data_IF_730221281219
#
_entry.id   IF_730221281219
#
_cell.length_a   1.000
_cell.length_b   1.000
_cell.length_c   1.000
_cell.angle_alpha   90.00
_cell.angle_beta   90.00
_cell.angle_gamma   90.00
#
_symmetry.space_group_name_H-M   'P 1'
#
loop_
_entity.id
_entity.type
_entity.pdbx_description
1 polymer ?
#
# COMPACT_ATOMS: atom_id res chain seq x y z
N UNK A 1 37.88 4.77 34.48
CA UNK A 1 35.91 4.86 34.15
C UNK A 1 36.10 3.95 33.29
N UNK A 2 35.48 2.76 33.97
CA UNK A 2 35.59 1.29 33.26
C UNK A 2 34.05 1.65 32.26
N UNK A 3 33.67 1.18 30.89
CA UNK A 3 32.84 1.32 30.28
C UNK A 3 33.13 -0.59 29.98
N UNK A 4 31.41 -0.41 29.51
CA UNK A 4 30.63 -1.91 29.25
C UNK A 4 29.38 -1.71 28.40
N UNK A 5 29.37 -2.54 27.47
CA UNK A 5 28.16 -2.89 26.52
C UNK A 5 27.47 -4.07 26.44
N UNK A 6 26.07 -3.49 27.13
CA UNK A 6 25.08 -5.02 27.24
C UNK A 6 24.50 -5.16 25.97
N UNK A 7 24.00 -6.27 25.54
CA UNK A 7 23.12 -6.26 24.50
C UNK A 7 21.37 -5.75 24.96
N UNK A 8 20.81 -5.25 24.94
CA UNK A 8 19.34 -5.45 25.37
C UNK A 8 17.98 -5.41 24.12
N UNK A 9 17.30 -6.60 24.33
CA UNK A 9 16.33 -6.88 24.29
C UNK A 9 14.57 -6.25 23.72
N UNK A 10 14.07 -6.25 23.27
CA UNK A 10 12.70 -5.07 23.25
C UNK A 10 12.86 -3.96 23.29
N UNK A 11 13.59 -2.90 22.94
CA UNK A 11 13.43 -1.67 22.52
C UNK A 11 13.29 -1.23 21.15
N UNK A 12 12.34 -0.59 20.84
CA UNK A 12 11.57 -0.58 19.56
C UNK A 12 11.24 1.29 19.60
N UNK A 13 11.53 2.13 20.48
CA UNK A 13 11.01 4.09 20.33
C UNK A 13 11.69 4.08 21.19
N UNK A 14 11.86 5.40 20.97
CA UNK A 14 12.93 6.59 21.60
C UNK A 14 12.40 6.54 23.14
N UNK A 15 11.20 6.68 23.19
CA UNK A 15 10.77 6.48 24.94
C UNK A 15 11.43 5.38 25.37
N UNK A 16 11.29 4.17 25.00
CA UNK A 16 12.13 2.78 25.66
C UNK A 16 13.71 3.06 26.00
N UNK A 17 14.46 3.47 25.17
CA UNK A 17 15.61 4.18 25.06
C UNK A 17 15.55 4.92 26.93
N UNK A 18 14.86 6.03 26.93
CA UNK A 18 14.93 7.08 27.58
C UNK A 18 14.74 5.68 29.23
N UNK A 19 13.52 5.14 28.67
CA UNK A 19 13.19 4.07 30.11
C UNK A 19 14.44 2.91 30.50
N UNK A 20 14.47 2.90 29.73
CA UNK A 20 15.85 2.14 29.78
C UNK A 20 17.20 2.20 30.63
N UNK A 21 17.37 3.85 29.82
CA UNK A 21 18.23 5.00 30.44
C UNK A 21 18.39 4.81 32.03
N UNK A 22 17.11 5.20 31.99
CA UNK A 22 16.75 5.66 33.75
C UNK A 22 16.70 4.56 34.51
N UNK A 23 16.41 3.30 34.24
CA UNK A 23 16.38 2.13 34.90
C UNK A 23 17.88 1.85 35.65
N UNK A 24 19.09 1.98 34.52
CA UNK A 24 19.97 1.32 34.91
C UNK A 24 20.78 2.95 35.14
N UNK A 25 20.92 3.88 35.32
CA UNK A 25 20.95 4.34 36.00
C UNK A 25 21.09 5.05 37.32
N UNK A 26 20.03 4.51 37.81
CA UNK A 26 19.53 4.07 38.90
C UNK A 26 20.18 2.92 40.10
N UNK A 27 21.15 1.98 39.20
CA UNK A 27 22.27 1.22 39.74
C UNK A 27 23.00 1.66 40.69
N UNK A 28 23.54 1.55 41.88
CA UNK A 28 24.50 1.56 42.45
C UNK A 28 26.30 1.96 41.94
N UNK A 29 26.93 3.04 41.66
CA UNK A 29 28.10 2.57 41.03
C UNK A 29 28.38 3.00 39.36
N UNK A 30 26.74 3.28 38.56
CA UNK A 30 26.67 3.74 37.48
C UNK A 30 26.95 5.72 37.50
N UNK A 31 27.58 6.12 36.29
CA UNK A 31 27.63 7.28 36.29
C UNK A 31 27.42 7.92 35.22
N UNK A 32 27.48 7.08 34.16
CA UNK A 32 26.81 7.63 33.02
C UNK A 32 25.97 6.04 32.09
N UNK A 33 24.48 6.31 31.82
CA UNK A 33 24.30 4.73 30.69
C UNK A 33 23.85 5.69 29.43
N UNK A 34 23.50 5.16 27.81
CA UNK A 34 23.27 5.56 26.89
C UNK A 34 22.73 4.10 26.38
N UNK A 35 21.48 3.93 26.46
CA UNK A 35 20.73 3.29 25.53
C UNK A 35 20.40 3.42 23.82
N UNK A 36 20.93 2.97 22.83
CA UNK A 36 21.08 2.64 21.68
C UNK A 36 19.80 1.84 20.85
N UNK A 37 18.41 1.66 20.52
CA UNK A 37 17.43 1.25 20.44
C UNK A 37 17.73 1.22 18.86
N UNK A 38 18.78 1.47 17.79
CA UNK A 38 19.37 0.74 16.61
C UNK A 38 20.15 -0.09 16.41
N UNK A 39 21.09 -0.18 17.44
CA UNK A 39 22.22 -1.31 18.13
C UNK A 39 21.85 -2.07 19.18
N UNK A 40 20.67 -1.94 19.26
CA UNK A 40 19.93 -3.28 20.48
C UNK A 40 21.06 -2.89 21.78
N UNK A 41 21.63 -1.74 22.07
CA UNK A 41 22.67 -1.91 23.41
C UNK A 41 22.78 -0.79 24.32
N UNK A 42 23.49 -1.38 25.02
CA UNK A 42 22.82 -0.26 25.95
C UNK A 42 24.75 0.32 26.80
N UNK A 43 25.28 1.46 26.52
CA UNK A 43 26.73 1.64 27.10
C UNK A 43 26.56 1.99 27.93
N UNK A 44 27.17 1.57 29.22
CA UNK A 44 27.31 1.79 30.70
C UNK A 44 28.66 2.33 31.33
N UNK A 45 28.80 3.49 31.93
CA UNK A 45 30.05 3.58 32.53
C UNK A 45 29.93 4.17 34.12
N UNK A 46 31.31 3.65 34.43
CA UNK A 46 30.91 3.84 35.91
C UNK A 46 32.13 3.79 36.57
N UNK A 47 32.27 3.50 38.04
CA UNK A 47 33.49 2.97 39.40
C UNK A 47 32.84 1.84 39.13
N UNK A 48 31.72 1.19 39.39
CA UNK A 48 31.38 -0.30 39.76
C UNK A 48 30.79 -1.16 38.14
N UNK A 49 30.85 -1.94 37.48
CA UNK A 49 30.33 -2.28 36.53
C UNK A 49 29.11 -3.67 37.37
N UNK A 50 28.38 -3.10 36.41
CA UNK A 50 27.07 -4.18 37.20
C UNK A 50 27.08 -5.24 35.90
N UNK A 51 26.79 -6.55 37.00
CA UNK A 51 26.78 -8.37 36.01
C UNK A 51 25.11 -7.49 35.14
N UNK A 52 25.17 -8.61 34.14
CA UNK A 52 24.49 -8.93 33.11
C UNK A 52 22.71 -9.34 34.15
N UNK A 53 22.93 -10.03 35.31
CA UNK A 53 21.52 -10.04 36.10
C UNK A 53 21.39 -9.04 36.88
N UNK A 54 22.13 -7.84 37.22
CA UNK A 54 21.90 -6.57 37.81
C UNK A 54 20.96 -5.52 37.43
N UNK A 55 21.52 -5.52 35.93
CA UNK A 55 20.79 -5.00 34.86
C UNK A 55 19.67 -5.73 34.54
N UNK A 56 19.46 -7.17 34.39
CA UNK A 56 18.32 -7.56 34.18
C UNK A 56 17.58 -7.19 34.77
N UNK A 57 17.41 -7.36 36.24
CA UNK A 57 16.94 -7.04 37.04
C UNK A 57 16.35 -5.72 37.93
N UNK A 58 16.97 -4.78 37.56
CA UNK A 58 16.72 -3.40 37.50
C UNK A 58 15.82 -2.86 36.21
N UNK A 59 15.74 -3.73 35.21
CA UNK A 59 14.52 -3.65 34.06
C UNK A 59 13.20 -5.15 34.15
N UNK A 60 13.43 -5.38 35.49
CA UNK A 60 12.32 -6.61 35.66
C UNK A 60 11.14 -5.77 35.61
N UNK A 61 10.80 -4.67 35.75
CA UNK A 61 9.25 -3.73 36.04
C UNK A 61 9.13 -3.26 34.54
N UNK A 62 9.99 -3.39 33.51
CA UNK A 62 9.82 -3.13 32.05
C UNK A 62 9.79 -4.34 30.77
N UNK A 63 9.06 -4.14 29.79
CA UNK A 63 9.28 -5.11 28.56
C UNK A 63 10.60 -5.42 28.33
N UNK A 64 11.55 -5.53 28.75
CA UNK A 64 12.60 -4.98 28.34
C UNK A 64 13.71 -6.26 29.18
N UNK A 65 14.65 -6.23 28.74
CA UNK A 65 15.97 -8.02 29.17
C UNK A 65 17.29 -7.61 28.43
N UNK A 66 18.10 -7.69 29.12
CA UNK A 66 19.54 -8.54 28.88
C UNK A 66 19.49 -9.57 27.70
N UNK A 67 19.66 -9.10 26.41
CA UNK A 67 19.50 -10.16 24.93
C UNK A 67 19.74 -9.72 23.95
N UNK A 68 19.85 -10.55 22.82
CA UNK A 68 19.89 -10.32 21.93
C UNK A 68 18.85 -10.25 21.37
N UNK A 69 18.13 -9.69 20.02
CA UNK A 69 16.84 -9.62 19.38
C UNK A 69 16.90 -10.62 18.55
N UNK A 70 15.91 -11.92 18.86
CA UNK A 70 15.76 -13.13 17.83
C UNK A 70 15.18 -12.70 16.34
N UNK A 71 15.48 -12.94 15.45
CA UNK A 71 14.83 -12.47 13.80
C UNK A 71 13.80 -12.86 13.77
N UNK A 72 13.39 -14.01 14.60
CA UNK A 72 11.77 -14.76 14.47
C UNK A 72 11.25 -14.50 16.30
N UNK A 73 9.96 -13.91 16.08
CA UNK A 73 9.00 -14.27 17.71
C UNK A 73 8.85 -15.23 18.24
N UNK A 74 9.44 -16.09 19.37
CA UNK A 74 9.22 -17.13 19.74
C UNK A 74 8.25 -17.25 20.94
N UNK A 75 7.27 -16.44 21.06
CA UNK A 75 5.98 -16.40 21.79
C UNK A 75 4.75 -17.22 21.00
N UNK A 76 4.51 -18.49 21.11
CA UNK A 76 3.63 -18.70 20.80
C UNK A 76 2.33 -18.48 20.86
N UNK A 77 1.72 -17.24 21.12
CA UNK A 77 0.71 -16.75 21.56
C UNK A 77 1.20 -15.84 20.13
N UNK A 78 1.85 -15.14 20.21
CA UNK A 78 2.02 -14.40 18.58
C UNK A 78 1.43 -15.23 17.61
N UNK A 79 1.97 -16.47 16.90
CA UNK A 79 2.05 -17.68 16.21
C UNK A 79 0.25 -18.15 15.72
N UNK A 80 -0.13 -17.88 17.46
CA UNK A 80 -1.54 -18.32 17.20
C UNK A 80 -2.25 -17.46 16.72
N UNK A 81 -1.94 -16.24 16.90
CA UNK A 81 -2.83 -15.00 16.74
C UNK A 81 -2.64 -14.36 14.90
N UNK A 82 -1.36 -14.61 14.75
CA UNK A 82 -0.57 -14.80 13.30
C UNK A 82 -2.01 -15.69 12.41
N UNK A 83 -2.28 -16.88 12.85
CA UNK A 83 -2.65 -17.61 12.21
C UNK A 83 -4.34 -17.84 12.12
N UNK A 84 -4.94 -16.82 13.59
CA UNK A 84 -6.01 -16.64 13.21
C UNK A 84 -5.80 -15.19 12.57
N UNK A 85 -5.58 -14.90 12.54
CA UNK A 85 -5.44 -13.49 11.70
C UNK A 85 -5.59 -13.58 9.88
N UNK A 86 -4.76 -14.98 9.72
CA UNK A 86 -4.88 -15.35 8.26
C UNK A 86 -5.96 -16.40 7.94
N UNK A 87 -6.41 -16.92 8.88
CA UNK A 87 -7.89 -17.66 8.49
C UNK A 87 -8.56 -16.69 8.52
N UNK A 88 -8.58 -15.44 9.33
CA UNK A 88 -10.00 -14.55 9.51
C UNK A 88 -9.91 -13.22 8.20
N UNK A 89 -8.72 -13.11 7.76
CA UNK A 89 -8.85 -11.83 6.54
C UNK A 89 -8.84 -13.02 5.41
N UNK A 90 -8.20 -14.20 5.18
CA UNK A 90 -8.86 -15.20 4.18
C UNK A 90 -9.92 -15.71 3.70
N UNK A 91 -10.83 -15.82 5.21
CA UNK A 91 -12.39 -16.29 5.05
C UNK A 91 -13.23 -14.57 4.75
N UNK A 92 -12.78 -13.54 5.05
CA UNK A 92 -13.60 -12.24 4.71
C UNK A 92 -13.28 -11.65 3.39
N UNK A 93 -12.19 -12.01 2.46
CA UNK A 93 -11.76 -12.13 1.39
C UNK A 93 -12.25 -13.04 0.45
N UNK A 94 -12.42 -14.29 0.63
CA UNK A 94 -13.20 -15.39 0.34
C UNK A 94 -14.59 -15.19 0.26
N UNK A 95 -15.44 -14.78 1.44
CA UNK A 95 -16.89 -14.11 1.40
C UNK A 95 -16.74 -12.74 0.43
N UNK A 96 -16.04 -11.37 0.41
CA UNK A 96 -16.18 -10.48 -0.67
C UNK A 96 -16.37 -10.86 -1.81
N UNK A 97 -15.78 -12.72 -2.30
CA UNK A 97 -15.33 -12.38 -3.75
C UNK A 97 -16.81 -13.35 -4.21
N UNK A 98 -17.56 -14.48 -2.88
CA UNK A 98 -18.13 -15.30 -2.93
C UNK A 98 -19.86 -14.41 -3.58
N UNK A 99 -19.36 -13.36 -2.43
CA UNK A 99 -20.89 -12.17 -2.58
C UNK A 99 -20.28 -11.37 -3.63
N UNK A 100 -19.48 -11.58 -4.32
CA UNK A 100 -19.66 -10.20 -5.86
C UNK A 100 -19.83 -8.94 -5.27
N UNK A 101 -18.92 -8.59 -3.75
CA UNK A 101 -19.14 -7.52 -3.24
C UNK A 101 -18.66 -6.16 -4.49
N UNK A 102 -17.61 -6.77 -4.71
CA UNK A 102 -16.71 -6.29 -5.87
C UNK A 102 -17.69 -5.31 -7.19
N UNK A 103 -18.34 -6.37 -7.62
CA UNK A 103 -19.52 -6.25 -8.75
C UNK A 103 -20.37 -5.57 -8.44
N UNK A 104 -21.13 -5.82 -6.98
CA UNK A 104 -22.46 -4.97 -6.73
C UNK A 104 -21.95 -3.04 -6.10
N UNK A 105 -21.01 -3.12 -5.81
CA UNK A 105 -20.24 -1.55 -5.23
C UNK A 105 -19.83 -0.94 -6.73
N UNK A 106 -19.41 -1.94 -7.87
CA UNK A 106 -19.30 -0.91 -8.99
C UNK A 106 -21.10 -0.87 -9.76
N UNK A 107 -21.91 -1.41 -9.49
CA UNK A 107 -23.45 -2.04 -10.06
C UNK A 107 -23.88 -0.08 -9.38
N UNK A 108 -23.29 -0.22 -8.20
CA UNK A 108 -24.47 1.35 -7.37
C UNK A 108 -23.95 2.52 -8.14
N UNK A 109 -22.04 1.96 -8.98
CA UNK A 109 -21.64 3.49 -9.18
C UNK A 109 -21.87 3.96 -10.65
N UNK A 110 -22.05 2.46 -11.72
CA UNK A 110 -22.30 2.47 -13.29
C UNK A 110 -23.29 3.15 -13.36
N UNK A 111 -23.89 3.72 -13.01
CA UNK A 111 -25.34 4.73 -13.77
C UNK A 111 -24.64 6.05 -13.80
N UNK A 112 -23.48 5.96 -13.48
CA UNK A 112 -23.07 7.88 -13.68
C UNK A 112 -21.83 8.15 -14.67
N UNK A 113 -22.27 8.41 -15.65
CA UNK A 113 -21.13 8.98 -17.03
C UNK A 113 -19.40 8.99 -16.70
N UNK A 114 -19.06 8.20 -17.57
CA UNK A 114 -17.19 8.40 -17.60
C UNK A 114 -16.78 9.92 -17.35
N UNK A 115 -15.95 9.43 -16.14
CA UNK A 115 -15.42 10.98 -15.69
C UNK A 115 -16.23 11.96 -15.13
N UNK A 116 -17.38 11.13 -14.23
CA UNK A 116 -18.76 12.21 -13.67
C UNK A 116 -17.34 12.13 -11.88
N UNK A 117 -18.05 13.45 -11.50
CA UNK A 117 -17.55 13.41 -10.04
C UNK A 117 -17.74 12.28 -9.22
N UNK A 118 -19.14 11.63 -9.50
CA UNK A 118 -20.18 10.71 -8.76
C UNK A 118 -18.70 9.40 -8.62
N UNK A 119 -18.61 9.07 -9.92
CA UNK A 119 -18.05 8.28 -10.25
C UNK A 119 -16.40 7.51 -9.40
N UNK A 120 -15.60 9.05 -9.47
CA UNK A 120 -14.36 9.55 -8.84
C UNK A 120 -14.61 9.26 -7.50
N UNK A 121 -15.60 9.78 -6.58
CA UNK A 121 -15.88 9.70 -5.34
C UNK A 121 -16.59 8.05 -4.79
N UNK A 122 -17.70 7.45 -5.60
CA UNK A 122 -17.34 6.51 -5.92
C UNK A 122 -15.90 5.45 -5.44
N UNK A 123 -15.29 5.27 -6.15
CA UNK A 123 -14.11 4.61 -6.26
C UNK A 123 -12.97 4.95 -5.08
N UNK A 124 -13.39 6.73 -4.33
CA UNK A 124 -12.61 6.92 -3.06
C UNK A 124 -13.26 6.12 -2.01
N UNK A 125 -14.82 5.58 -1.94
CA UNK A 125 -15.89 4.95 -1.06
C UNK A 125 -15.18 3.62 -1.02
N UNK A 126 -15.08 3.43 -2.14
CA UNK A 126 -15.00 1.99 -2.14
C UNK A 126 -12.62 1.63 -1.75
N UNK A 127 -12.09 2.55 -2.11
CA UNK A 127 -11.13 2.65 -1.85
C UNK A 127 -11.08 2.72 0.37
N UNK A 128 -11.78 3.49 0.40
CA UNK A 128 -12.13 3.48 1.81
C UNK A 128 -12.48 2.17 2.94
N UNK A 129 -13.28 1.05 2.02
CA UNK A 129 -13.33 -0.09 2.61
C UNK A 129 -11.86 -0.74 2.60
N UNK A 130 -10.81 -0.74 1.85
CA UNK A 130 -9.55 -1.20 1.29
C UNK A 130 -8.13 -1.24 2.17
N UNK A 131 -7.43 -1.84 1.80
CA UNK A 131 -6.02 -1.57 2.82
C UNK A 131 -5.66 -0.39 2.77
N UNK A 132 -5.71 0.72 2.10
CA UNK A 132 -5.12 1.62 2.34
C UNK A 132 -5.79 2.23 3.64
N UNK A 133 -6.41 2.07 4.24
CA UNK A 133 -7.05 2.79 5.63
C UNK A 133 -6.40 1.48 7.00
N UNK A 134 -5.49 0.51 6.45
CA UNK A 134 -4.81 -0.30 7.44
C UNK A 134 -3.63 0.32 7.76
N UNK A 135 -3.43 1.18 6.71
CA UNK A 135 -2.05 2.29 6.77
C UNK A 135 -2.40 3.86 7.63
N UNK A 136 -3.26 4.37 6.95
CA UNK A 136 -3.66 5.29 7.31
C UNK A 136 -4.28 5.46 8.54
N UNK A 137 -5.05 4.38 9.02
CA UNK A 137 -5.57 4.66 10.05
C UNK A 137 -4.70 4.56 11.29
N UNK A 138 -3.48 3.51 11.16
CA UNK A 138 -2.59 3.43 12.33
C UNK A 138 -1.78 4.80 12.80
N UNK A 139 -1.95 5.77 11.06
CA UNK A 139 -1.38 7.29 11.43
C UNK A 139 -2.70 8.21 12.42
N UNK A 140 -3.76 7.61 12.03
CA UNK A 140 -4.57 8.55 13.02
C UNK A 140 -5.21 7.94 13.90
N UNK A 141 -4.74 6.74 14.50
CA UNK A 141 -4.67 5.95 15.73
C UNK A 141 -3.71 7.04 16.33
N UNK A 142 -2.12 6.99 15.94
CA UNK A 142 -1.35 7.74 16.89
C UNK A 142 -1.65 9.71 16.72
N UNK A 143 -2.21 10.17 15.64
CA UNK A 143 -3.23 10.98 16.42
C UNK A 143 -3.69 11.14 17.12
N UNK A 144 -5.23 10.27 17.24
CA UNK A 144 -5.77 10.46 17.97
C UNK A 144 -5.24 10.13 19.55
N UNK A 145 -4.02 9.29 19.97
CA UNK A 145 -3.45 9.20 20.77
C UNK A 145 -2.68 10.27 21.46
N UNK A 146 -2.41 11.48 21.01
CA UNK A 146 -1.43 12.81 20.97
C UNK A 146 -2.96 13.95 21.19
N UNK A 147 -4.10 13.52 21.43
CA UNK A 147 -5.25 14.02 21.94
C UNK A 147 -5.48 13.85 23.38
N UNK A 148 -4.91 14.80 24.45
CA UNK A 148 -5.58 15.31 25.93
C UNK A 148 -6.94 14.69 25.93
N UNK A 149 -6.64 13.32 27.04
CA UNK A 149 -8.16 12.64 26.95
C UNK A 149 -9.00 13.43 27.88
N UNK A 150 -8.78 14.61 27.96
CA UNK A 150 -9.76 15.88 28.52
C UNK A 150 -10.79 16.35 27.47
N UNK A 151 -10.01 16.52 26.54
CA UNK A 151 -10.62 16.87 24.74
C UNK A 151 -12.26 16.48 24.47
N UNK A 152 -13.12 17.11 24.32
CA UNK A 152 -14.65 16.78 24.12
C UNK A 152 -15.10 17.95 22.89
N UNK A 153 -15.47 16.80 21.96
CA UNK A 153 -16.72 18.00 20.85
C UNK A 153 -15.31 17.90 19.97
N UNK A 154 -15.35 19.23 18.86
CA UNK A 154 -14.78 19.73 18.22
C UNK A 154 -13.26 19.41 18.00
N UNK A 155 -12.78 19.41 19.77
CA UNK A 155 -11.61 20.27 19.93
C UNK A 155 -10.81 18.62 19.61
N UNK A 156 -11.51 17.26 20.17
CA UNK A 156 -11.10 15.69 19.51
C UNK A 156 -11.28 15.72 18.22
N UNK A 157 -11.96 16.21 17.41
CA UNK A 157 -12.22 15.88 16.26
C UNK A 157 -11.08 16.58 15.19
N UNK A 158 -11.09 18.03 15.61
CA UNK A 158 -9.74 18.92 14.79
C UNK A 158 -8.36 18.32 14.11
N UNK A 159 -8.03 17.28 15.04
CA UNK A 159 -6.81 16.66 14.34
C UNK A 159 -6.99 15.71 13.45
N UNK A 160 -8.45 15.18 12.85
CA UNK A 160 -9.15 14.47 12.00
C UNK A 160 -9.58 14.99 10.78
N UNK A 161 -10.01 16.53 11.00
CA UNK A 161 -10.17 17.33 10.60
C UNK A 161 -9.39 17.95 9.63
N UNK A 162 -8.12 18.53 10.20
CA UNK A 162 -7.00 18.74 10.21
C UNK A 162 -5.94 18.13 8.78
N UNK A 163 -6.11 16.37 9.46
CA UNK A 163 -5.29 15.62 8.53
C UNK A 163 -6.08 15.63 7.35
N UNK A 164 -8.03 15.28 7.26
CA UNK A 164 -7.83 14.98 5.98
C UNK A 164 -8.12 16.40 5.40
N UNK A 165 -8.17 17.30 5.66
CA UNK A 165 -8.01 18.49 5.04
C UNK A 165 -6.65 18.96 4.02
N UNK A 166 -5.57 18.78 4.88
CA UNK A 166 -4.51 18.97 4.36
C UNK A 166 -4.07 17.34 3.54
N UNK A 167 -5.11 16.21 3.52
CA UNK A 167 -4.93 14.74 2.78
C UNK A 167 -5.87 15.53 0.92
N UNK A 168 -6.89 16.24 1.39
CA UNK A 168 -7.64 16.83 0.14
C UNK A 168 -7.00 17.95 -0.45
N UNK A 169 -6.24 19.11 0.09
CA UNK A 169 -5.41 20.09 -0.10
C UNK A 169 -4.27 19.48 -1.16
N UNK A 170 -3.49 18.71 -0.08
CA UNK A 170 -2.40 17.74 -1.00
C UNK A 170 -2.48 17.27 -2.13
N UNK A 171 -3.42 16.10 -2.17
CA UNK A 171 -3.57 15.25 -3.41
C UNK A 171 -4.34 16.03 -4.13
N UNK A 172 -4.69 17.10 -3.94
CA UNK A 172 -5.44 18.14 -5.29
C UNK A 172 -4.21 18.71 -5.88
N UNK A 173 -3.26 19.05 -5.12
CA UNK A 173 -1.92 19.95 -5.44
C UNK A 173 -1.08 19.32 -5.98
N UNK A 174 -0.54 18.16 -6.04
CA UNK A 174 0.33 16.81 -6.26
C UNK A 174 -0.41 16.14 -7.52
N UNK A 175 -1.99 16.22 -7.48
CA UNK A 175 -2.55 15.61 -8.22
C UNK A 175 -2.56 17.06 -9.40
N UNK A 176 -2.98 17.72 -9.45
CA UNK A 176 -2.01 19.29 -10.37
C UNK A 176 -0.71 18.71 -11.23
N UNK A 177 0.39 18.44 -10.17
CA UNK A 177 1.12 18.71 -10.34
C UNK A 177 1.95 17.57 -11.73
N UNK A 178 1.11 16.10 -10.87
CA UNK A 178 1.04 14.62 -12.15
C UNK A 178 0.81 15.10 -13.09
N UNK A 179 -0.45 15.34 -13.53
CA UNK A 179 -1.15 15.32 -14.48
C UNK A 179 -0.57 16.59 -15.57
N UNK A 180 -0.07 17.44 -15.00
CA UNK A 180 0.97 18.42 -15.60
C UNK A 180 2.24 18.03 -16.23
N UNK A 181 2.84 16.78 -15.68
CA UNK A 181 4.25 16.06 -15.67
C UNK A 181 3.60 15.21 -16.82
N UNK A 182 2.42 14.04 -17.06
CA UNK A 182 1.90 13.40 -17.76
C UNK A 182 2.20 13.91 -19.13
N UNK A 183 1.75 15.00 -19.57
CA UNK A 183 2.03 15.96 -20.71
C UNK A 183 3.27 15.29 -21.55
N UNK A 184 4.52 15.21 -20.88
CA UNK A 184 5.93 14.95 -21.43
C UNK A 184 6.51 13.88 -21.00
N UNK A 185 5.99 12.94 -20.04
CA UNK A 185 6.49 11.82 -19.68
C UNK A 185 5.35 10.61 -19.88
N UNK A 186 5.90 9.75 -20.72
CA UNK A 186 5.14 8.21 -20.99
C UNK A 186 6.57 8.01 -19.79
N UNK A 187 6.05 7.21 -18.58
CA UNK A 187 6.75 6.63 -17.67
C UNK A 187 7.62 4.87 -18.75
N UNK A 188 8.29 4.39 -18.84
CA UNK A 188 8.87 3.70 -19.10
C UNK A 188 8.46 2.17 -18.21
N UNK A 189 8.05 1.04 -18.28
CA UNK A 189 7.56 -0.32 -18.02
C UNK A 189 8.35 -0.31 -16.58
N UNK A 190 9.66 -0.38 -16.84
CA UNK A 190 11.03 -1.19 -16.30
C UNK A 190 10.24 -0.08 -15.01
N UNK A 191 10.74 1.33 -15.22
CA UNK A 191 11.14 2.31 -14.25
C UNK A 191 9.46 2.30 -13.20
N UNK A 192 8.37 1.71 -13.71
CA UNK A 192 7.05 1.72 -12.90
C UNK A 192 7.21 0.40 -12.16
N UNK A 193 7.66 -1.13 -12.70
CA UNK A 193 7.48 -1.87 -11.94
C UNK A 193 8.97 -1.56 -10.46
N UNK A 194 9.79 -1.17 -10.72
CA UNK A 194 10.93 -0.84 -9.81
C UNK A 194 10.41 -0.23 -9.05
N UNK A 195 9.46 0.99 -9.17
CA UNK A 195 8.65 1.84 -8.19
C UNK A 195 7.78 1.28 -7.65
N UNK A 196 7.11 0.00 -8.40
CA UNK A 196 6.07 -0.91 -7.52
C UNK A 196 6.52 -1.81 -6.73
N UNK A 197 7.88 -2.03 -7.15
CA UNK A 197 8.70 -3.48 -6.24
C UNK A 197 9.15 -2.56 -4.98
N UNK A 198 9.32 -0.90 -5.22
CA UNK A 198 10.00 -0.69 -4.10
C UNK A 198 8.82 -0.13 -2.94
N UNK A 199 7.45 0.11 -3.68
CA UNK A 199 6.64 0.24 -2.58
C UNK A 199 5.87 -1.03 -2.12
N UNK A 200 5.87 -1.91 -2.79
CA UNK A 200 5.76 -3.46 -2.17
C UNK A 200 6.51 -3.81 -1.08
N UNK A 201 8.01 -3.92 -1.15
CA UNK A 201 9.43 -4.05 -0.01
C UNK A 201 8.74 -3.01 1.04
N UNK A 202 8.21 -1.75 1.31
CA UNK A 202 8.37 -0.90 2.21
C UNK A 202 6.99 -1.54 3.06
N UNK A 203 5.84 -1.60 1.92
CA UNK A 203 4.60 -2.16 2.42
C UNK A 203 4.70 -3.48 3.38
N UNK A 204 5.34 -4.30 2.64
CA UNK A 204 5.78 -5.48 3.31
C UNK A 204 6.70 -5.45 4.41
N UNK A 205 7.58 -4.41 4.53
CA UNK A 205 8.23 -3.96 5.79
C UNK A 205 7.22 -3.77 7.08
N UNK A 206 6.18 -3.06 6.23
CA UNK A 206 5.62 -2.14 7.43
C UNK A 206 4.56 -3.53 8.06
N UNK A 207 4.00 -4.13 7.51
CA UNK A 207 3.72 -5.11 7.56
C UNK A 207 3.99 -6.26 8.71
N UNK A 208 4.89 -6.39 8.12
CA UNK A 208 6.00 -7.26 9.51
C UNK A 208 6.05 -7.00 10.73
N UNK A 209 5.95 -5.47 10.82
CA UNK A 209 6.41 -4.88 12.07
C UNK A 209 4.93 -4.83 12.76
N UNK A 210 4.35 -4.65 12.32
CA UNK A 210 2.46 -4.74 12.41
C UNK A 210 2.17 -6.27 13.12
N UNK A 211 2.56 -7.61 12.19
CA UNK A 211 2.52 -8.83 12.73
C UNK A 211 3.77 -8.76 14.21
N UNK A 212 3.99 -8.49 14.56
CA UNK A 212 5.41 -8.37 15.71
C UNK A 212 6.26 -9.91 15.23
N UNK A 213 5.82 -10.49 14.19
CA UNK A 213 6.61 -11.93 13.87
C UNK A 213 8.19 -12.04 13.55
N UNK A 214 8.47 -10.67 13.69
CA UNK A 214 10.26 -10.34 13.47
C UNK A 214 10.65 -9.05 14.64
N UNK A 215 11.19 -9.42 15.66
CA UNK A 215 11.32 -8.42 17.12
C UNK A 215 12.70 -7.52 16.08
N UNK A 216 13.15 -8.00 14.86
CA UNK A 216 14.51 -7.17 14.54
C UNK A 216 14.05 -6.55 13.97
N UNK A 217 13.18 -6.56 12.58
CA UNK A 217 12.36 -5.42 11.85
C UNK A 217 11.76 -4.61 12.55
N UNK A 218 11.01 -5.21 13.54
CA UNK A 218 10.07 -3.88 14.13
C UNK A 218 10.77 -2.82 14.86
N UNK A 219 12.58 -3.09 15.56
CA UNK A 219 12.69 -2.09 15.76
C UNK A 219 13.86 -1.57 14.93
N UNK A 220 14.00 -1.99 13.62
CA UNK A 220 14.44 -1.71 12.84
C UNK A 220 13.49 0.05 12.72
N UNK A 221 13.91 1.22 12.18
CA UNK A 221 13.32 1.97 11.93
C UNK A 221 14.06 3.10 10.85
N UNK A 222 12.60 3.29 9.82
CA UNK A 222 13.24 4.51 8.89
C UNK A 222 13.21 6.31 9.22
N UNK A 223 14.52 5.93 9.93
CA UNK A 223 14.38 7.16 10.98
C UNK A 223 14.59 8.32 9.43
N UNK A 224 13.89 9.09 9.79
CA UNK A 224 13.79 10.50 8.46
C UNK A 224 14.73 11.15 9.21
N UNK A 225 15.59 11.86 8.57
CA UNK A 225 16.77 12.90 8.65
C UNK A 225 15.85 14.05 9.52
N UNK A 226 17.34 14.44 10.16
CA UNK A 226 16.61 15.01 11.64
C UNK A 226 15.71 15.97 11.60
N UNK A 227 15.54 17.22 10.77
CA UNK A 227 14.48 17.71 10.64
C UNK A 227 13.14 17.55 10.01
N UNK A 228 13.40 16.39 9.51
CA UNK A 228 11.78 15.93 9.30
C UNK A 228 11.44 14.90 10.29
N UNK A 229 12.40 14.25 11.04
CA UNK A 229 12.12 13.60 12.10
C UNK A 229 11.77 14.50 13.31
N UNK A 230 11.76 15.82 13.24
CA UNK A 230 11.66 16.79 14.69
C UNK A 230 10.54 16.81 14.33
N UNK A 231 10.09 17.46 13.10
CA UNK A 231 8.52 17.65 12.77
C UNK A 231 7.56 16.39 13.03
N UNK A 232 8.04 14.88 12.42
CA UNK A 232 7.11 13.84 12.79
C UNK A 232 7.77 13.65 14.52
N UNK A 233 7.94 14.11 15.17
CA UNK A 233 8.56 13.47 17.02
C UNK A 233 8.43 14.71 17.35
N UNK A 234 7.56 16.31 17.12
CA UNK A 234 7.03 16.48 18.30
C UNK A 234 7.62 17.21 19.39
N UNK A 235 8.84 17.93 18.44
CA UNK A 235 10.13 18.45 19.55
C UNK A 235 9.54 19.70 20.28
N UNK A 236 8.45 20.17 20.13
CA UNK A 236 7.95 21.63 20.83
C UNK A 236 6.69 22.09 21.02
N UNK A 237 7.14 22.33 22.87
CA UNK A 237 6.48 22.02 24.17
C UNK A 237 5.32 22.62 24.29
N UNK A 238 4.68 23.26 23.06
CA UNK A 238 3.53 24.44 23.05
C UNK A 238 2.20 23.40 22.57
N UNK A 239 1.55 22.68 22.91
CA UNK A 239 0.96 21.49 21.98
C UNK A 239 -0.60 21.51 22.76
N UNK A 240 -0.93 23.15 22.51
CA UNK A 240 -2.43 23.22 22.59
C UNK A 240 -2.68 24.12 20.67
N UNK A 241 -1.66 24.12 20.08
CA UNK A 241 -1.82 24.77 18.81
C UNK A 241 -0.67 24.54 17.90
N UNK A 242 0.07 23.39 17.83
CA UNK A 242 1.07 23.23 17.21
C UNK A 242 1.05 21.81 16.24
N UNK A 243 -0.43 21.05 16.58
CA UNK A 243 -0.87 19.91 16.01
C UNK A 243 -1.21 19.50 14.48
N UNK A 244 -2.23 20.87 14.54
CA UNK A 244 -3.22 21.08 13.19
C UNK A 244 -2.13 21.06 12.05
N UNK A 245 -0.88 21.72 12.06
CA UNK A 245 0.11 22.02 10.78
C UNK A 245 0.70 20.71 10.78
N UNK A 246 0.79 20.07 11.65
CA UNK A 246 1.35 18.54 11.38
C UNK A 246 0.39 17.87 10.90
N UNK A 247 -0.85 17.45 11.57
CA UNK A 247 -2.18 16.59 11.28
C UNK A 247 -2.15 17.21 9.47
N UNK A 248 -2.24 18.39 9.00
CA UNK A 248 -2.31 18.80 7.65
C UNK A 248 -1.15 17.99 6.68
N UNK A 249 0.05 18.38 7.20
CA UNK A 249 1.46 18.33 6.89
C UNK A 249 1.15 16.59 6.43
N UNK A 250 0.80 15.88 7.41
CA UNK A 250 0.80 13.96 7.25
C UNK A 250 -0.03 13.74 6.19
N UNK A 251 -1.56 14.63 6.75
CA UNK A 251 -2.68 14.10 5.52
C UNK A 251 -2.16 14.15 3.63
N UNK A 252 -0.78 15.45 3.59
CA UNK A 252 -0.66 15.81 2.28
C UNK A 252 0.00 14.44 1.96
N UNK A 253 1.26 14.62 2.86
CA UNK A 253 2.24 13.19 2.81
C UNK A 253 1.61 12.13 2.54
N UNK A 254 0.81 11.30 3.14
CA UNK A 254 -0.14 10.07 2.47
C UNK A 254 -0.16 10.18 0.85
N UNK A 255 0.13 11.14 0.04
CA UNK A 255 0.06 11.10 -1.62
C UNK A 255 1.39 10.35 -1.95
N UNK A 256 2.46 9.94 -0.88
CA UNK A 256 3.39 9.54 -1.13
C UNK A 256 3.17 7.72 -0.47
N UNK A 257 1.95 8.02 0.33
CA UNK A 257 2.08 5.98 0.54
C UNK A 257 1.84 5.13 -0.94
N UNK A 258 2.84 4.52 -0.39
CA UNK A 258 1.99 3.09 -1.62
C UNK A 258 0.93 2.23 -1.26
N UNK A 259 0.04 2.60 -2.08
CA UNK A 259 -1.27 2.02 -1.70
C UNK A 259 -2.06 1.97 -3.14
N UNK A 260 -2.33 0.85 -3.74
CA UNK A 260 -2.99 0.38 -5.08
C UNK A 260 -4.10 1.04 -5.65
N UNK A 261 -4.53 1.54 -5.01
CA UNK A 261 -6.00 2.25 -5.41
C UNK A 261 -5.36 3.75 -5.63
N UNK A 262 -4.69 4.37 -4.62
CA UNK A 262 -4.09 5.57 -4.77
C UNK A 262 -3.35 5.66 -6.18
N UNK A 263 -2.24 4.34 -5.88
CA UNK A 263 -1.46 4.28 -7.49
C UNK A 263 -2.17 4.42 -8.67
N UNK A 264 -3.25 3.50 -8.49
CA UNK A 264 -4.01 3.68 -9.63
C UNK A 264 -4.66 5.09 -10.68
N UNK A 265 -5.21 5.80 -9.76
CA UNK A 265 -5.85 6.84 -9.85
C UNK A 265 -5.01 7.85 -9.78
N UNK A 266 -3.62 7.36 -9.31
CA UNK A 266 -2.06 8.60 -9.69
C UNK A 266 -1.50 8.22 -10.75
N UNK A 267 -2.10 6.83 -11.60
CA UNK A 267 -1.07 6.91 -13.17
C UNK A 267 -2.97 7.38 -14.09
N UNK A 268 -3.95 7.15 -13.49
CA UNK A 268 -4.67 7.79 -14.31
C UNK A 268 -4.52 9.44 -14.35
N UNK A 269 -4.71 9.75 -13.41
CA UNK A 269 -4.13 11.77 -13.19
C UNK A 269 -2.99 11.93 -14.16
N UNK A 270 -2.10 11.36 -13.83
CA UNK A 270 -0.89 11.34 -14.58
C UNK A 270 -1.44 10.92 -16.80
N UNK A 271 -2.09 10.52 -16.82
CA UNK A 271 -2.49 9.73 -18.01
C UNK A 271 -3.44 11.33 -18.59
N UNK A 272 -4.41 12.35 -17.89
CA UNK A 272 -5.24 12.76 -18.40
C UNK A 272 -3.91 13.90 -19.09
N UNK A 273 -2.91 14.07 -18.23
CA UNK A 273 -2.03 14.99 -19.41
C UNK A 273 -2.83 16.88 -19.04
N UNK A 274 -3.04 16.76 -18.10
CA UNK A 274 -4.32 17.98 -17.63
C UNK A 274 -4.17 18.48 -16.62
N UNK A 275 -3.61 19.23 -15.63
CA UNK A 275 -3.01 19.75 -14.41
C UNK A 275 -5.01 19.64 -13.74
N UNK A 276 -5.71 20.54 -14.51
CA UNK A 276 -6.91 20.58 -13.99
C UNK A 276 -7.83 19.20 -13.26
N UNK A 277 -7.61 18.14 -14.60
CA UNK A 277 -8.24 17.21 -14.70
C UNK A 277 -7.33 16.57 -13.70
N UNK A 278 -5.99 15.66 -13.67
CA UNK A 278 -5.15 15.50 -12.22
C UNK A 278 -5.79 15.88 -11.06
N UNK A 279 -5.85 17.39 -10.93
CA UNK A 279 -6.53 18.40 -9.46
C UNK A 279 -8.11 17.71 -9.09
N UNK A 280 -8.72 17.57 -10.04
CA UNK A 280 -10.00 17.06 -9.94
C UNK A 280 -10.12 15.32 -9.43
N UNK A 281 -9.40 14.90 -10.08
CA UNK A 281 -9.37 13.23 -9.71
C UNK A 281 -8.85 12.54 -8.85
N UNK A 282 -7.67 13.64 -8.21
CA UNK A 282 -6.72 13.34 -7.06
C UNK A 282 -7.45 13.40 -5.66
N UNK A 283 -8.67 15.18 -6.12
CA UNK A 283 -9.14 15.70 -4.91
C UNK A 283 -10.47 15.01 -4.79
N UNK A 284 -11.33 14.59 -5.69
CA UNK A 284 -12.47 13.67 -5.81
C UNK A 284 -12.20 12.78 -5.39
N UNK A 285 -10.95 12.03 -5.29
CA UNK A 285 -11.10 10.61 -4.62
C UNK A 285 -10.45 10.89 -3.13
N UNK A 286 -10.08 11.94 -3.01
CA UNK A 286 -9.74 12.23 -1.41
C UNK A 286 -10.56 12.69 -0.79
N UNK A 287 -11.69 12.61 -1.27
CA UNK A 287 -13.21 13.23 -0.77
C UNK A 287 -13.63 12.14 -0.42
N UNK A 288 -13.63 11.30 -1.49
CA UNK A 288 -14.33 10.00 -1.01
C UNK A 288 -14.03 9.02 -0.07
N UNK A 289 -12.85 9.48 0.10
CA UNK A 289 -12.02 8.60 1.28
C UNK A 289 -12.17 8.85 2.53
N UNK A 290 -12.61 10.46 2.69
CA UNK A 290 -13.02 10.94 3.75
C UNK A 290 -13.52 10.40 4.86
N UNK A 291 -14.57 9.72 4.39
CA UNK A 291 -16.04 9.66 5.47
C UNK A 291 -15.35 8.28 6.04
N UNK A 292 -15.22 7.46 5.16
CA UNK A 292 -14.24 6.24 5.91
C UNK A 292 -13.10 6.34 6.50
N UNK A 293 -11.93 7.11 6.47
CA UNK A 293 -11.10 7.38 7.46
C UNK A 293 -11.52 7.81 8.92
N UNK A 294 -12.19 8.91 8.63
CA UNK A 294 -13.46 9.33 9.85
C UNK A 294 -13.94 8.08 10.58
N UNK A 295 -14.80 7.94 10.04
CA UNK A 295 -15.35 6.47 10.74
C UNK A 295 -14.20 5.14 11.01
N UNK A 296 -13.20 5.10 10.96
CA UNK A 296 -12.11 4.33 10.74
C UNK A 296 -11.37 4.52 12.32
N UNK A 297 -11.50 5.94 12.07
CA UNK A 297 -10.69 7.11 13.33
C UNK A 297 -11.05 6.98 14.45
N UNK A 298 -12.92 7.26 14.10
CA UNK A 298 -13.83 7.46 15.07
C UNK A 298 -13.63 5.75 16.20
N UNK A 299 -13.85 4.81 15.33
CA UNK A 299 -14.00 3.31 15.66
C UNK A 299 -12.79 3.03 16.39
N UNK A 300 -11.47 3.47 15.95
CA UNK A 300 -10.26 3.36 16.45
C UNK A 300 -10.37 3.78 17.87
N UNK A 301 -10.47 5.07 18.00
CA UNK A 301 -10.14 5.99 19.35
C UNK A 301 -11.44 5.55 20.38
N UNK A 302 -12.78 4.86 19.60
CA UNK A 302 -13.01 4.09 20.87
C UNK A 302 -12.55 2.81 21.32
N UNK A 303 -11.76 2.05 20.64
CA UNK A 303 -11.21 0.64 20.92
C UNK A 303 -10.28 1.47 21.86
N UNK A 304 -9.17 2.47 21.28
CA UNK A 304 -8.14 2.55 22.01
C UNK A 304 -8.10 3.34 23.58
N UNK A 305 -9.54 3.63 23.58
CA UNK A 305 -10.03 4.01 25.00
C UNK A 305 -10.49 2.86 25.64
N UNK A 306 -10.53 1.62 25.10
CA UNK A 306 -11.14 0.32 25.74
C UNK A 306 -9.74 -0.18 26.46
N UNK A 307 -9.33 -0.64 27.73
CA UNK A 307 -8.29 -1.34 28.04
C UNK A 307 -8.31 -3.09 28.06
N UNK A 308 -8.62 -2.94 26.59
CA UNK A 308 -8.36 -4.64 26.10
C UNK A 308 -7.50 -5.26 25.32
N UNK A 309 -6.74 -6.67 26.11
CA UNK A 309 -6.01 -7.00 25.56
C UNK A 309 -5.53 -7.44 23.93
N UNK A 310 -7.03 -6.79 23.39
CA UNK A 310 -7.40 -7.70 22.07
C UNK A 310 -6.57 -6.24 21.30
N UNK A 311 -6.04 -5.24 21.71
CA UNK A 311 -5.58 -4.34 20.46
C UNK A 311 -4.34 -4.78 19.40
N UNK A 312 -3.60 -5.70 20.02
CA UNK A 312 -2.31 -6.22 19.45
C UNK A 312 -3.28 -7.74 18.66
N UNK A 313 -3.99 -8.07 18.55
CA UNK A 313 -4.21 -9.01 17.65
C UNK A 313 -4.72 -8.28 16.50
N UNK A 314 -5.74 -7.11 16.75
CA UNK A 314 -6.55 -6.14 15.85
C UNK A 314 -4.92 -5.95 14.49
N UNK A 315 -4.05 -5.37 15.41
CA UNK A 315 -2.83 -4.66 14.81
C UNK A 315 -1.94 -6.11 13.77
N UNK A 316 -1.77 -7.48 14.76
CA UNK A 316 -1.60 -8.52 13.90
C UNK A 316 -2.42 -8.66 12.36
N UNK A 317 -3.34 -8.73 12.75
CA UNK A 317 -4.80 -9.13 11.45
C UNK A 317 -4.26 -7.82 10.31
N UNK A 318 -4.60 -6.25 10.82
CA UNK A 318 -4.12 -5.25 9.97
C UNK A 318 -2.86 -5.71 9.08
N UNK A 319 -1.32 -5.87 9.97
CA UNK A 319 -0.31 -6.80 9.45
C UNK A 319 -0.21 -7.43 8.43
N UNK A 320 -0.98 -8.98 8.44
CA UNK A 320 -1.48 -10.09 7.35
C UNK A 320 -2.05 -9.57 6.44
N UNK A 321 -3.04 -8.42 6.52
CA UNK A 321 -3.62 -8.32 5.16
C UNK A 321 -2.83 -6.99 4.31
N UNK A 322 -1.84 -6.45 4.91
CA UNK A 322 -1.02 -5.51 4.66
C UNK A 322 0.01 -6.03 3.93
N UNK A 323 0.61 -7.49 4.27
CA UNK A 323 1.70 -8.05 3.55
C UNK A 323 0.85 -8.81 2.73
N UNK A 324 -0.20 -9.24 2.85
CA UNK A 324 -0.85 -10.28 1.41
C UNK A 324 -1.09 -8.98 0.18
N UNK A 325 -1.21 -8.22 0.43
CA UNK A 325 -1.67 -6.29 -0.83
C UNK A 325 -0.23 -6.71 -0.97
N UNK A 326 0.67 -6.44 0.33
CA UNK A 326 2.37 -6.23 -0.63
C UNK A 326 2.67 -7.31 -1.36
N UNK A 327 2.39 -8.84 -1.29
CA UNK A 327 2.84 -9.51 -1.94
C UNK A 327 1.82 -9.83 -3.42
N UNK A 328 0.50 -9.62 -3.53
CA UNK A 328 0.11 -9.15 -4.53
C UNK A 328 0.51 -7.95 -5.48
N UNK A 329 0.65 -6.72 -5.06
CA UNK A 329 1.36 -5.23 -5.34
C UNK A 329 2.59 -6.17 -6.11
N UNK A 330 3.65 -6.89 -5.44
CA UNK A 330 4.70 -7.03 -5.76
C UNK A 330 4.53 -8.27 -6.88
N UNK A 331 3.83 -9.13 -7.13
CA UNK A 331 3.46 -10.61 -8.11
C UNK A 331 3.42 -9.68 -9.20
N UNK A 332 2.68 -8.53 -9.96
CA UNK A 332 2.81 -7.85 -10.59
C UNK A 332 3.79 -7.24 -11.51
N UNK A 333 4.46 -6.43 -10.49
CA UNK A 333 5.92 -6.26 -10.47
C UNK A 333 6.67 -6.90 -11.18
N UNK A 334 6.82 -8.36 -10.46
CA UNK A 334 7.44 -9.24 -11.10
C UNK A 334 7.10 -10.23 -12.05
N UNK A 335 5.99 -10.10 -12.85
CA UNK A 335 5.48 -10.17 -13.98
C UNK A 335 6.11 -9.30 -15.19
N UNK A 336 5.70 -7.71 -14.56
CA UNK A 336 6.15 -7.34 -16.00
C UNK A 336 7.68 -7.22 -16.20
N UNK A 337 8.92 -7.97 -14.81
CA UNK A 337 10.34 -7.10 -14.89
C UNK A 337 10.55 -8.87 -15.92
N UNK A 338 9.69 -9.97 -15.40
CA UNK A 338 10.41 -11.16 -15.93
C UNK A 338 9.09 -12.13 -16.48
N UNK A 339 9.04 -11.73 -17.82
CA UNK A 339 7.65 -12.23 -18.78
C UNK A 339 8.14 -13.38 -19.70
N UNK A 340 7.64 -14.58 -18.60
CA UNK A 340 7.80 -16.03 -18.29
C UNK A 340 8.11 -16.89 -17.28
N UNK A 341 8.24 -16.33 -16.31
CA UNK A 341 8.20 -17.07 -14.86
C UNK A 341 6.67 -17.53 -14.13
N UNK A 342 6.41 -18.96 -14.59
CA UNK A 342 4.71 -19.22 -14.20
C UNK A 342 4.51 -19.42 -15.49
N UNK A 343 4.27 -18.95 -16.78
CA UNK A 343 4.18 -19.14 -17.52
C UNK A 343 3.81 -20.46 -17.99
N UNK A 344 2.38 -21.28 -18.58
CA UNK A 344 2.18 -22.17 -19.87
C UNK A 344 2.47 -21.73 -20.87
N UNK A 345 3.63 -22.01 -22.00
CA UNK A 345 2.94 -22.28 -23.39
C UNK A 345 1.60 -22.71 -23.72
N UNK A 346 1.18 -21.75 -24.27
CA UNK A 346 -0.14 -22.04 -25.01
C UNK A 346 -0.14 -22.26 -26.12
N UNK A 347 -0.08 -23.55 -26.79
CA UNK A 347 0.33 -24.43 -27.81
C UNK A 347 -1.29 -24.37 -28.29
N UNK A 348 -1.55 -23.00 -29.31
CA UNK A 348 -2.99 -22.87 -29.71
C UNK A 348 -2.47 -23.72 -31.53
N UNK A 349 -3.89 -24.40 -32.38
CA UNK A 349 -3.51 -24.90 -33.33
C UNK A 349 -4.59 -24.23 -34.05
N UNK A 350 -6.30 -23.15 -33.30
CA UNK A 350 -7.01 -22.88 -33.98
C UNK A 350 -7.20 -21.83 -33.92
N UNK A 351 -7.91 -20.36 -34.03
CA UNK A 351 -8.28 -19.25 -34.07
C UNK A 351 -9.17 -19.77 -33.04
N UNK A 352 -9.37 -18.23 -31.91
CA UNK A 352 -10.39 -18.69 -31.29
C UNK A 352 -11.91 -17.51 -31.66
N UNK A 353 -12.73 -18.40 -31.13
CA UNK A 353 -14.05 -17.52 -31.76
C UNK A 353 -14.41 -16.35 -31.22
N UNK A 354 -13.62 -15.81 -30.98
CA UNK A 354 -14.20 -14.05 -30.37
C UNK A 354 -13.62 -13.54 -31.82
N UNK A 355 -12.88 -13.71 -32.63
CA UNK A 355 -12.16 -13.04 -33.96
C UNK A 355 -13.14 -13.37 -34.88
N UNK A 356 -13.44 -12.17 -35.21
CA UNK A 356 -14.07 -11.64 -37.00
C UNK A 356 -13.13 -11.00 -37.63
N UNK A 357 -13.10 -11.91 -38.91
CA UNK A 357 -12.82 -11.27 -39.93
C UNK A 357 -13.45 -10.12 -40.85
N UNK A 358 -13.37 -8.86 -40.94
CA UNK A 358 -14.48 -7.95 -41.78
C UNK A 358 -13.58 -7.25 -42.21
N UNK A 359 -13.55 -7.45 -43.60
CA UNK A 359 -12.79 -6.25 -44.59
C UNK A 359 -11.47 -6.56 -44.94
N UNK A 360 -10.84 -8.23 -44.27
CA UNK A 360 -9.40 -8.47 -44.28
C UNK A 360 -8.97 -7.76 -43.27
N UNK A 361 -9.41 -7.19 -41.66
CA UNK A 361 -9.16 -7.14 -40.42
C UNK A 361 -9.70 -8.27 -39.64
N UNK A 362 -9.50 -8.43 -38.68
CA UNK A 362 -9.21 -9.12 -37.70
C UNK A 362 -9.38 -8.67 -36.70
N UNK A 363 -10.87 -8.68 -36.65
CA UNK A 363 -11.82 -7.92 -35.31
C UNK A 363 -11.69 -8.83 -34.07
N UNK A 364 -11.19 -7.72 -32.62
CA UNK A 364 -11.03 -8.83 -31.13
C UNK A 364 -11.59 -8.06 -30.70
N UNK A 365 -12.65 -8.22 -29.52
CA UNK A 365 -13.19 -7.61 -28.50
C UNK A 365 -12.86 -8.14 -27.60
N UNK A 366 -12.16 -7.30 -26.45
CA UNK A 366 -11.80 -7.73 -25.03
C UNK A 366 -12.42 -7.00 -24.03
N UNK A 367 -13.53 -7.84 -22.88
CA UNK A 367 -13.88 -6.84 -21.62
C UNK A 367 -12.58 -7.00 -20.59
N UNK A 368 -12.73 -5.59 -20.01
CA UNK A 368 -12.13 -5.22 -18.73
C UNK A 368 -12.64 -5.90 -17.89
N UNK A 369 -13.21 -7.05 -17.23
CA UNK A 369 -13.70 -7.77 -16.04
C UNK A 369 -12.83 -6.92 -14.67
N UNK A 370 -14.28 -7.68 -13.99
CA UNK A 370 -13.26 -7.36 -12.23
C UNK A 370 -12.21 -8.34 -11.68
N UNK A 371 -12.14 -9.76 -12.25
CA UNK A 371 -11.41 -10.33 -12.41
C UNK A 371 -9.91 -10.43 -13.28
N UNK A 372 -10.03 -9.67 -14.60
CA UNK A 372 -8.80 -9.58 -15.40
C UNK A 372 -9.67 -8.93 -16.92
N UNK A 373 -9.24 -10.12 -17.51
CA UNK A 373 -9.53 -9.80 -19.17
C UNK A 373 -10.39 -11.29 -19.57
N UNK A 374 -11.86 -10.69 -20.13
CA UNK A 374 -12.28 -11.94 -20.82
C UNK A 374 -12.58 -11.37 -22.28
N UNK A 375 -12.04 -12.52 -23.42
CA UNK A 375 -11.16 -13.68 -23.16
C UNK A 375 -9.68 -12.94 -22.29
N UNK A 376 -9.26 -13.83 -21.87
CA UNK A 376 -8.06 -13.37 -21.19
C UNK A 376 -6.52 -13.81 -22.32
N UNK A 377 -6.86 -15.06 -23.59
CA UNK A 377 -6.41 -15.62 -24.31
C UNK A 377 -6.99 -15.64 -25.84
N UNK A 378 -6.26 -14.42 -26.73
CA UNK A 378 -7.19 -14.60 -28.25
C UNK A 378 -6.24 -15.19 -29.03
N UNK A 379 -6.41 -16.02 -29.99
CA UNK A 379 -5.57 -16.41 -31.39
C UNK A 379 -5.83 -15.82 -32.58
N UNK A 380 -4.63 -15.18 -32.98
CA UNK A 380 -5.19 -14.53 -34.15
C UNK A 380 -4.25 -15.09 -35.28
N UNK A 381 -4.22 -14.62 -36.39
CA UNK A 381 -3.39 -14.94 -37.64
C UNK A 381 -2.28 -13.54 -37.81
N UNK A 382 -0.94 -14.45 -37.54
CA UNK A 382 0.30 -13.66 -38.61
C UNK A 382 -0.28 -13.19 -39.39
N UNK A 383 1.18 -11.66 -39.65
CA UNK A 383 1.00 -10.67 -40.70
C UNK A 383 -0.73 -10.03 -41.17
N UNK A 384 -1.42 -10.57 -40.03
CA UNK A 384 -2.91 -10.00 -40.79
C UNK A 384 -3.41 -8.60 -40.04
N UNK A 385 -4.02 -7.65 -40.17
CA UNK A 385 -4.45 -6.33 -39.29
C UNK A 385 -5.12 -6.79 -38.29
N UNK A 386 -4.97 -6.65 -37.14
CA UNK A 386 -5.86 -6.70 -35.40
C UNK A 386 -6.77 -5.36 -35.56
N UNK A 387 -7.56 -5.71 -34.83
CA UNK A 387 -8.33 -3.87 -34.67
C UNK A 387 -8.73 -4.88 -33.26
N UNK A 388 -7.91 -4.29 -32.31
CA UNK A 388 -8.78 -4.74 -31.10
C UNK A 388 -9.21 -3.99 -30.04
N UNK A 389 -10.38 -4.11 -29.67
CA UNK A 389 -11.47 -3.10 -28.94
C UNK A 389 -11.55 -3.64 -27.53
N UNK A 390 -11.20 -2.67 -26.76
CA UNK A 390 -11.07 -2.78 -25.21
C UNK A 390 -12.29 -2.30 -24.52
N UNK A 391 -13.32 -3.02 -24.52
CA UNK A 391 -15.01 -2.82 -23.42
C UNK A 391 -14.38 -2.70 -22.16
N UNK A 392 -14.66 -1.28 -21.18
CA UNK A 392 -14.56 -1.30 -19.77
C UNK A 392 -15.67 -1.74 -19.20
N UNK A 393 -16.05 -3.00 -18.59
CA UNK A 393 -16.87 -3.70 -17.81
C UNK A 393 -17.08 -3.31 -16.60
N UNK A 394 -15.60 -3.56 -16.21
CA UNK A 394 -15.63 -2.97 -14.97
C UNK A 394 -14.65 -1.78 -14.50
N UNK A 395 -14.61 -0.88 -13.55
CA UNK A 395 -13.63 0.26 -13.20
C UNK A 395 -12.92 -0.49 -12.31
N UNK A 396 -11.44 -0.37 -12.88
CA UNK A 396 -10.55 -1.02 -11.70
C UNK A 396 -8.81 -0.43 -12.40
N UNK A 397 -7.86 -1.58 -11.17
CA UNK A 397 -6.35 -1.02 -12.29
C UNK A 397 -6.24 -2.12 -13.21
N UNK A 398 -7.24 -2.97 -13.71
CA UNK A 398 -6.68 -3.55 -14.71
C UNK A 398 -7.07 -2.40 -16.07
N UNK A 399 -7.74 -1.33 -15.75
CA UNK A 399 -8.01 -0.40 -17.21
C UNK A 399 -7.05 0.57 -17.76
N UNK A 400 -6.04 0.85 -16.82
CA UNK A 400 -4.49 0.78 -17.60
C UNK A 400 -4.18 -0.05 -18.35
N UNK A 401 -3.93 -0.21 -19.14
CA UNK A 401 -3.26 -1.41 -19.98
C UNK A 401 -1.78 -1.17 -20.63
N UNK A 402 -0.97 -2.14 -20.28
CA UNK A 402 0.34 -1.92 -20.91
C UNK A 402 0.81 -2.94 -21.97
N UNK A 403 0.67 -2.65 -23.24
CA UNK A 403 0.96 -4.02 -23.93
C UNK A 403 2.42 -4.02 -25.29
N UNK A 404 3.61 -3.92 -24.47
CA UNK A 404 4.25 -3.50 -25.40
C UNK A 404 4.95 -4.30 -25.73
N UNK A 405 4.54 -5.61 -25.90
CA UNK A 405 4.75 -6.90 -27.02
C UNK A 405 4.34 -6.54 -28.40
N UNK A 406 2.97 -5.74 -28.04
CA UNK A 406 2.22 -5.54 -29.11
C UNK A 406 2.70 -4.37 -29.84
N UNK A 407 3.92 -3.50 -29.44
CA UNK A 407 4.45 -2.25 -30.25
C UNK A 407 3.53 -0.89 -29.67
N UNK A 408 2.74 -0.99 -28.88
CA UNK A 408 1.24 -0.23 -28.57
C UNK A 408 2.08 0.77 -26.90
N UNK A 409 1.57 1.53 -27.08
CA UNK A 409 1.49 2.70 -25.92
C UNK A 409 0.74 2.73 -25.27
N UNK A 410 0.59 2.58 -23.83
CA UNK A 410 -0.16 2.51 -22.69
C UNK A 410 -1.63 2.56 -23.29
N UNK A 411 -2.25 2.01 -23.00
CA UNK A 411 -4.00 1.76 -23.01
C UNK A 411 -4.69 2.20 -21.83
N UNK A 412 -5.78 3.44 -21.70
CA UNK A 412 -6.69 3.44 -20.95
C UNK A 412 -8.21 3.37 -21.02
N UNK A 413 -8.98 2.15 -20.63
CA UNK A 413 -9.96 1.77 -21.43
C UNK A 413 -10.75 2.18 -19.65
N UNK A 414 -11.08 3.00 -18.92
CA UNK A 414 -11.72 3.03 -17.92
C UNK A 414 -13.08 3.57 -17.81
N UNK A 415 -13.05 4.51 -18.83
CA UNK A 415 -14.92 4.57 -19.17
C UNK A 415 -15.25 4.12 -20.50
N UNK A 416 -14.63 4.58 -21.05
CA UNK A 416 -14.89 4.48 -22.74
C UNK A 416 -14.12 3.63 -23.33
N UNK A 417 -14.83 2.65 -24.33
CA UNK A 417 -14.15 1.65 -25.20
C UNK A 417 -12.76 2.55 -25.83
N UNK A 418 -11.84 1.42 -25.97
CA UNK A 418 -10.72 1.76 -27.10
C UNK A 418 -10.78 0.92 -28.45
N UNK A 419 -10.48 1.23 -29.10
CA UNK A 419 -10.07 0.49 -29.99
C UNK A 419 -8.94 0.67 -31.01
N UNK A 420 -7.69 0.07 -30.89
CA UNK A 420 -6.66 0.10 -31.28
C UNK A 420 -5.66 -1.02 -32.44
N UNK A 421 -5.22 -0.38 -33.21
CA UNK A 421 -4.45 -1.79 -34.10
C UNK A 421 -3.44 -1.42 -34.00
N UNK A 422 -2.84 -3.14 -34.24
CA UNK A 422 -1.72 -3.58 -34.78
C UNK A 422 -1.48 -4.79 -35.41
N UNK A 423 -0.35 -5.19 -35.71
CA UNK A 423 -0.19 -6.33 -36.62
C UNK A 423 1.16 -7.36 -36.48
N UNK A 424 0.56 -8.57 -35.75
CA UNK A 424 1.90 -9.00 -35.51
C UNK A 424 2.55 -10.26 -36.50
N UNK A 425 3.97 -9.87 -36.43
CA UNK A 425 4.80 -9.93 -37.60
C UNK A 425 5.80 -11.83 -37.61
N UNK A 426 5.57 -12.11 -36.39
CA UNK A 426 6.62 -13.07 -36.18
C UNK A 426 5.11 -14.32 -35.59
N UNK A 427 4.84 -15.68 -35.61
CA UNK A 427 4.35 -16.48 -34.59
C UNK A 427 4.75 -16.28 -33.32
N UNK A 428 3.68 -16.27 -32.09
CA UNK A 428 4.36 -16.65 -30.83
C UNK A 428 2.65 -15.94 -30.17
N UNK A 429 3.86 -15.97 -28.79
CA UNK A 429 2.47 -15.59 -27.74
C UNK A 429 3.26 -13.79 -27.04
N UNK A 430 2.14 -12.96 -27.63
CA UNK A 430 2.51 -11.50 -27.33
C UNK A 430 1.32 -10.74 -25.95
N UNK A 431 2.13 -10.78 -25.01
CA UNK A 431 1.77 -10.64 -23.58
C UNK A 431 1.16 -8.83 -23.48
N UNK A 432 0.21 -8.70 -23.00
CA UNK A 432 -0.58 -7.74 -22.27
C UNK A 432 -0.47 -7.77 -21.24
N UNK A 433 -0.74 -6.80 -20.29
CA UNK A 433 -1.12 -6.49 -18.47
C UNK A 433 -1.69 -5.41 -18.16
N UNK A 434 -2.09 -5.15 -17.02
CA UNK A 434 -2.78 -4.27 -16.52
C UNK A 434 -1.28 -3.52 -16.38
N UNK A 435 -1.62 -2.15 -15.45
CA UNK A 435 -0.24 -1.13 -15.08
C UNK A 435 0.36 -1.71 -13.73
N UNK A 436 -0.48 -2.15 -13.10
CA UNK A 436 0.12 -2.61 -11.90
C UNK A 436 0.72 -4.83 -12.26
N UNK A 437 0.58 -5.18 -13.43
CA UNK A 437 1.09 -6.40 -13.93
C UNK A 437 -0.03 -7.57 -13.03
N UNK A 438 -0.80 -6.94 -12.36
CA UNK A 438 -1.62 -8.19 -11.34
C UNK A 438 -2.56 -8.74 -12.25
N UNK A 439 -3.21 -8.32 -13.55
CA UNK A 439 -4.19 -9.54 -14.67
C UNK A 439 -3.05 -8.76 -16.14
N UNK A 440 -2.95 -10.37 -16.33
CA UNK A 440 -2.40 -10.60 -17.56
C UNK A 440 -3.31 -11.47 -18.72
N UNK A 441 -3.13 -10.94 -19.88
CA UNK A 441 -4.01 -11.37 -21.13
C UNK A 441 -2.64 -11.27 -22.11
N UNK A 442 -3.08 -12.38 -23.26
CA UNK A 442 -2.26 -12.73 -24.35
C UNK A 442 -2.89 -12.85 -26.08
N UNK A 443 -1.85 -12.13 -26.88
CA UNK A 443 -2.47 -12.75 -27.90
C UNK A 443 -1.72 -14.07 -28.45
N UNK A 444 -2.22 -14.89 -29.04
CA UNK A 444 -1.10 -16.19 -29.92
C UNK A 444 -1.50 -16.03 -31.32
N UNK A 445 -0.25 -15.19 -32.08
CA UNK A 445 -0.50 -15.51 -33.37
C UNK A 445 0.17 -16.68 -34.08
N UNK A 446 -0.37 -17.16 -34.59
CA UNK A 446 -0.18 -18.79 -35.54
C UNK A 446 -0.54 -18.06 -37.04
N UNK A 447 -0.14 -18.72 -37.70
CA UNK A 447 -0.05 -19.29 -38.98
C UNK A 447 -1.25 -19.73 -39.49
N UNK A 448 -1.75 -18.83 -40.65
CA UNK A 448 -3.19 -19.48 -41.31
C UNK A 448 -2.99 -20.67 -41.56
N UNK A 449 -4.37 -21.67 -41.48
CA UNK A 449 -4.29 -23.21 -42.24
C UNK A 449 -4.00 -22.32 -43.46
N UNK A 450 -2.92 -23.60 -44.37
CA UNK A 450 -3.64 -23.72 -45.77
C UNK A 450 -5.03 -23.84 -46.49
N UNK A 451 -5.58 -23.38 -47.22
CA UNK A 451 -6.82 -24.07 -47.41
C UNK A 451 -7.35 -25.03 -48.11
#
# INVERSE_FOLDING_TARGET
MSERTVPIAGMTCAACERTVTAAVLGLPGIESASADRRAGRLAIAGRSLPSDADVDAALADTPYSVGTRPWLNRDPFVWRDLLVAVAVVGMLAAAAWTLGLASRVQDLTSGASAGSAVVVLGLGVAASVSTCMALVGGLVVSLAASVPSRASGIARLRPHLAFNGGRIVGFTALGAVIGLVGRSLAPSGLLLAVVVLLAASVMAIVGVRLTETSPRVAAWQLSLPGRWGAWVRGASADDARGGTPRALGMGAATFFLPCGFTQAVQVYALSTGSAREGALVMGLFAIGTTPGLLAAGAAAGAAATSRRPGAGRVLRGIGVAVIAFALVTASGAITQLAPGLGTTAVTATERTPNVSDVGGVQHVTTQVVDDGYSPATTVVYVDEPVAWTLEPVYQGCQSAIDAPSLGLDRLMVLFDAETVEFTPTETGTYRYSCAMGMYTGEFVAIERPDP
#
